data_IF_272075202849
#
_entry.id   IF_272075202849
#
_cell.length_a   1.000
_cell.length_b   1.000
_cell.length_c   1.000
_cell.angle_alpha   90.00
_cell.angle_beta   90.00
_cell.angle_gamma   90.00
#
_symmetry.space_group_name_H-M   'P 1'
#
loop_
_entity.id
_entity.type
_entity.pdbx_description
1 polymer ?
#
# COMPACT_ATOMS: atom_id res chain seq x y z
N UNK A 1 6.93 -45.74 30.48
CA UNK A 1 7.11 -44.72 31.73
C UNK A 1 7.80 -43.19 30.64
N UNK A 2 6.80 -43.15 29.95
CA UNK A 2 6.17 -41.51 29.54
C UNK A 2 6.87 -40.75 30.42
N UNK A 3 7.08 -39.71 29.67
CA UNK A 3 6.57 -38.19 29.55
C UNK A 3 7.97 -36.97 28.74
N UNK A 4 7.02 -36.99 27.72
CA UNK A 4 7.86 -35.55 26.98
C UNK A 4 6.80 -33.96 27.30
N UNK A 5 8.17 -33.41 28.11
CA UNK A 5 8.14 -32.22 27.94
C UNK A 5 7.60 -31.21 26.70
N UNK A 6 6.34 -30.64 27.55
CA UNK A 6 5.36 -29.62 26.57
C UNK A 6 6.07 -28.53 26.20
N UNK A 7 6.48 -27.78 25.21
CA UNK A 7 6.26 -25.74 24.76
C UNK A 7 4.85 -26.04 24.18
N UNK A 8 4.15 -25.45 24.61
CA UNK A 8 2.39 -24.76 23.53
C UNK A 8 3.30 -23.19 23.82
N UNK A 9 3.65 -22.88 22.78
CA UNK A 9 3.50 -21.08 22.17
C UNK A 9 2.08 -21.13 21.95
N UNK A 10 1.66 -20.47 23.17
CA UNK A 10 0.26 -19.45 22.54
C UNK A 10 0.68 -18.04 22.16
N UNK A 11 0.51 -17.35 21.33
CA UNK A 11 0.44 -16.40 20.42
C UNK A 11 -0.19 -16.09 19.70
N UNK A 12 -1.76 -15.32 19.94
CA UNK A 12 -2.35 -14.59 20.05
C UNK A 12 -2.71 -14.21 18.37
N UNK A 13 -3.81 -14.11 17.84
CA UNK A 13 -4.20 -13.48 17.00
C UNK A 13 -3.67 -11.70 16.99
N UNK A 14 -3.20 -11.59 15.44
CA UNK A 14 -2.83 -9.99 14.79
C UNK A 14 -4.21 -9.93 14.12
N UNK A 15 -5.58 -9.64 14.52
CA UNK A 15 -6.13 -8.83 13.15
C UNK A 15 -6.20 -7.15 13.25
N UNK A 16 -5.04 -7.40 12.27
CA UNK A 16 -4.26 -5.66 11.55
C UNK A 16 -5.75 -5.44 10.80
N UNK A 17 -6.39 -5.06 11.39
CA UNK A 17 -7.72 -3.70 10.99
C UNK A 17 -8.11 -4.14 9.47
N UNK A 18 -9.16 -4.56 9.22
CA UNK A 18 -10.05 -4.10 8.49
C UNK A 18 -10.51 -2.69 8.91
N UNK A 19 -10.10 -1.58 7.76
CA UNK A 19 -10.31 -0.33 8.52
C UNK A 19 -11.41 0.17 7.37
N UNK A 20 -12.53 0.10 8.48
CA UNK A 20 -13.77 0.78 8.41
C UNK A 20 -13.85 1.70 7.52
N UNK A 21 -14.64 1.43 6.29
CA UNK A 21 -15.13 2.58 6.03
C UNK A 21 -16.03 3.27 6.46
N UNK A 22 -16.05 4.47 7.60
CA UNK A 22 -16.50 4.92 7.78
C UNK A 22 -16.29 6.59 6.97
N UNK A 23 -17.16 7.40 6.15
CA UNK A 23 -17.44 8.51 5.74
C UNK A 23 -16.10 9.80 6.52
N UNK A 24 -14.93 9.26 6.28
CA UNK A 24 -13.80 10.07 6.62
C UNK A 24 -13.93 10.65 5.35
N UNK A 25 -14.32 12.17 5.85
CA UNK A 25 -13.97 12.96 4.72
C UNK A 25 -12.47 13.25 4.57
N UNK A 26 -12.07 12.18 3.31
CA UNK A 26 -10.71 12.42 2.90
C UNK A 26 -9.61 14.06 2.83
N UNK A 27 -8.96 14.41 3.87
CA UNK A 27 -8.52 15.56 4.51
C UNK A 27 -7.51 16.29 3.19
N UNK A 28 -7.49 15.40 1.74
CA UNK A 28 -6.43 15.24 0.96
C UNK A 28 -7.10 16.55 -0.13
N UNK A 29 -6.06 17.55 -0.74
CA UNK A 29 -6.23 18.65 -1.27
C UNK A 29 -6.84 17.54 -2.51
N UNK A 30 -7.39 18.37 -3.39
CA UNK A 30 -8.35 17.69 -4.55
C UNK A 30 -7.69 17.18 -5.74
N UNK A 31 -6.45 18.38 -5.92
CA UNK A 31 -5.34 17.86 -7.26
C UNK A 31 -4.56 16.34 -6.09
N UNK A 32 -3.98 16.65 -5.25
CA UNK A 32 -3.37 15.23 -4.59
C UNK A 32 -4.45 14.02 -5.05
N UNK A 33 -5.57 14.29 -4.72
CA UNK A 33 -6.60 13.12 -5.37
C UNK A 33 -6.66 12.55 -6.84
N UNK A 34 -6.55 13.71 -7.43
CA UNK A 34 -6.55 13.85 -9.23
C UNK A 34 -5.76 13.26 -9.38
N UNK A 35 -3.96 13.49 -9.04
CA UNK A 35 -2.98 12.85 -9.31
C UNK A 35 -2.73 11.02 -8.95
N UNK A 36 -3.64 10.98 -7.60
CA UNK A 36 -3.51 9.62 -7.29
C UNK A 36 -4.51 8.86 -8.55
N UNK A 37 -5.36 9.30 -9.10
CA UNK A 37 -6.79 9.11 -10.11
C UNK A 37 -5.80 8.59 -11.64
N UNK A 38 -4.87 10.01 -11.63
CA UNK A 38 -3.91 9.80 -13.06
C UNK A 38 -3.04 8.91 -12.76
N UNK A 39 -2.41 8.71 -11.91
CA UNK A 39 -1.35 7.59 -11.62
C UNK A 39 -1.87 6.37 -11.74
N UNK A 40 -3.15 5.61 -11.11
CA UNK A 40 -3.90 4.62 -11.18
C UNK A 40 -3.99 4.37 -12.46
N UNK A 41 -4.65 5.13 -12.79
CA UNK A 41 -4.99 4.96 -14.52
C UNK A 41 -3.88 4.70 -15.71
N UNK A 42 -2.55 5.68 -16.02
CA UNK A 42 -1.23 5.44 -16.33
C UNK A 42 -0.45 4.13 -15.95
N UNK A 43 -0.58 3.78 -14.96
CA UNK A 43 0.47 2.69 -14.58
C UNK A 43 -0.47 1.40 -14.30
N UNK A 44 -1.83 1.79 -14.29
CA UNK A 44 -2.63 0.27 -14.68
C UNK A 44 -2.39 -0.62 -13.70
N UNK A 45 -1.95 0.12 -12.29
CA UNK A 45 -1.79 -0.76 -10.96
C UNK A 45 -2.72 0.42 -9.80
N UNK A 46 -2.76 -0.48 -8.69
CA UNK A 46 -3.09 0.49 -7.13
C UNK A 46 -2.40 1.35 -6.92
N UNK A 47 -2.88 2.69 -6.67
CA UNK A 47 -1.49 3.51 -6.51
C UNK A 47 -2.03 4.35 -4.97
N UNK A 48 -1.71 4.39 -4.27
CA UNK A 48 -1.79 5.56 -3.09
C UNK A 48 -0.89 6.57 -2.80
N UNK A 49 -1.35 7.62 -2.50
CA UNK A 49 -0.43 8.90 -2.18
C UNK A 49 -0.76 9.08 -0.83
N UNK A 50 -0.21 9.28 0.56
CA UNK A 50 0.60 9.07 1.77
C UNK A 50 0.73 10.84 1.89
N UNK A 51 -0.24 12.20 1.40
CA UNK A 51 0.16 12.81 1.94
C UNK A 51 0.34 13.43 3.25
N UNK A 52 0.98 14.45 3.54
CA UNK A 52 1.40 15.03 4.61
C UNK A 52 1.51 16.54 4.09
N UNK A 53 0.91 17.43 5.29
CA UNK A 53 0.38 18.97 5.47
C UNK A 53 1.98 19.23 5.47
N UNK A 54 2.71 18.76 6.22
CA UNK A 54 3.86 19.27 7.42
C UNK A 54 5.26 18.56 6.96
N UNK A 55 5.03 17.23 6.22
CA UNK A 55 6.08 16.70 6.25
C UNK A 55 6.39 15.73 4.99
N UNK A 56 7.13 14.56 4.33
CA UNK A 56 7.69 13.98 3.80
C UNK A 56 6.33 13.15 3.14
N UNK A 57 5.76 12.73 1.96
CA UNK A 57 5.01 12.44 1.70
C UNK A 57 5.56 11.10 1.15
N UNK A 58 4.68 10.53 0.26
CA UNK A 58 5.10 8.64 0.12
C UNK A 58 3.93 8.23 -1.12
N UNK A 59 4.27 7.67 -2.24
CA UNK A 59 3.47 7.27 -3.51
C UNK A 59 3.50 5.80 -3.19
N UNK A 60 2.80 5.36 -2.50
CA UNK A 60 2.53 3.36 -2.48
C UNK A 60 1.88 3.14 -3.94
N UNK A 61 2.90 2.25 -4.88
CA UNK A 61 2.33 1.46 -6.25
C UNK A 61 2.30 0.16 -6.00
N UNK A 62 1.11 -0.31 -5.86
CA UNK A 62 1.26 -2.20 -5.41
C UNK A 62 1.79 -2.58 -6.94
N UNK A 63 2.53 -3.87 -6.94
CA UNK A 63 2.38 -4.99 -8.06
C UNK A 63 2.13 -6.20 -7.67
N UNK A 64 1.80 -6.90 -9.06
CA UNK A 64 1.26 -8.65 -8.94
C UNK A 64 2.45 -9.12 -9.21
N UNK A 65 3.27 -8.99 -10.35
CA UNK A 65 4.13 -9.94 -10.73
C UNK A 65 6.04 -8.98 -10.36
N UNK A 66 6.63 -9.92 -11.12
CA UNK A 66 7.84 -9.25 -11.21
C UNK A 66 7.64 -8.49 -12.69
N UNK A 67 7.30 -9.01 -13.87
CA UNK A 67 7.00 -8.25 -14.81
C UNK A 67 6.03 -7.11 -14.58
N UNK A 68 5.32 -6.99 -14.17
CA UNK A 68 4.29 -5.62 -13.56
C UNK A 68 5.30 -4.70 -13.22
N UNK A 69 5.81 -5.05 -12.12
CA UNK A 69 7.21 -4.41 -11.63
C UNK A 69 8.19 -3.82 -12.74
N UNK A 70 8.54 -4.45 -13.36
CA UNK A 70 9.74 -4.20 -14.39
C UNK A 70 8.77 -2.52 -15.57
N UNK A 71 7.67 -3.67 -15.95
CA UNK A 71 6.83 -2.46 -16.98
C UNK A 71 6.44 -1.09 -16.13
N UNK A 72 6.13 -1.30 -14.88
CA UNK A 72 5.99 0.19 -14.12
C UNK A 72 7.15 0.81 -13.77
N UNK A 73 8.68 0.02 -13.61
CA UNK A 73 9.71 1.29 -14.00
C UNK A 73 10.33 1.31 -15.27
N UNK A 74 9.37 0.85 -16.26
CA UNK A 74 10.10 1.33 -17.14
C UNK A 74 9.03 2.75 -17.73
N UNK A 75 7.92 3.20 -16.97
CA UNK A 75 7.00 4.18 -17.01
C UNK A 75 7.23 5.07 -16.37
N UNK A 76 8.26 5.06 -15.48
CA UNK A 76 8.65 5.51 -14.44
C UNK A 76 10.06 6.35 -14.80
N UNK A 77 10.64 5.89 -15.85
CA UNK A 77 11.63 5.89 -16.23
C UNK A 77 11.89 7.06 -17.41
N UNK A 78 11.93 7.82 -17.30
CA UNK A 78 12.29 9.00 -18.35
C UNK A 78 13.31 8.62 -19.38
N UNK A 79 13.10 8.27 -20.74
CA UNK A 79 13.98 8.27 -21.77
C UNK A 79 14.86 9.33 -21.77
N UNK A 80 16.00 8.60 -21.65
CA UNK A 80 17.61 9.91 -21.68
C UNK A 80 17.00 11.18 -23.17
#
# INVERSE_FOLDING_TARGET
MREPLARKVAGKASPKGRQKHSDIVDPRPSEVRALENNLRRHLQTDVLIDWSPLGKGAINISFYSAEDLERISELLSTPD
#
